data_IF_528320334988
#
_entry.id   IF_528320334988
#
_cell.length_a   1.000
_cell.length_b   1.000
_cell.length_c   1.000
_cell.angle_alpha   90.00
_cell.angle_beta   90.00
_cell.angle_gamma   90.00
#
_symmetry.space_group_name_H-M   'P 1'
#
loop_
_entity.id
_entity.type
_entity.pdbx_description
1 polymer ?
#
# COMPACT_ATOMS: atom_id res chain seq x y z
N UNK A 1 32.28 27.16 31.20
CA UNK A 1 32.09 26.02 29.78
C UNK A 1 30.85 25.22 30.35
N UNK A 2 29.75 25.79 29.74
CA UNK A 2 28.10 25.15 29.56
C UNK A 2 27.98 24.13 28.89
N UNK A 3 28.59 22.84 29.51
CA UNK A 3 27.63 21.52 28.52
C UNK A 3 26.33 21.02 29.29
N UNK A 4 25.90 21.88 28.21
CA UNK A 4 24.33 21.41 27.92
C UNK A 4 23.89 19.81 27.58
N UNK A 5 23.28 19.59 28.36
CA UNK A 5 22.93 17.99 27.52
C UNK A 5 22.24 18.05 26.79
N UNK A 6 22.78 17.45 25.16
CA UNK A 6 21.90 17.71 23.77
C UNK A 6 20.93 16.80 24.24
N UNK A 7 19.98 17.25 24.57
CA UNK A 7 18.31 16.54 24.58
C UNK A 7 18.12 15.86 23.15
N UNK A 8 18.77 14.61 23.64
CA UNK A 8 18.00 13.49 22.23
C UNK A 8 16.82 13.32 22.69
N UNK A 9 16.03 14.42 22.11
CA UNK A 9 14.26 13.64 21.70
C UNK A 9 14.05 12.43 21.50
N UNK A 10 14.25 11.46 22.53
CA UNK A 10 13.89 9.67 22.50
C UNK A 10 12.72 10.27 21.93
N UNK A 11 12.50 10.34 20.12
CA UNK A 11 10.96 10.38 19.25
C UNK A 11 10.41 8.44 19.73
N UNK A 12 10.13 8.32 20.45
CA UNK A 12 9.14 6.99 20.68
C UNK A 12 8.54 6.91 19.41
N UNK A 13 9.10 5.99 18.98
CA UNK A 13 8.00 5.78 17.15
C UNK A 13 6.92 5.49 17.62
N UNK A 14 5.85 6.65 16.69
CA UNK A 14 4.77 6.24 17.08
C UNK A 14 3.68 5.43 16.93
N UNK A 15 4.11 4.33 16.04
CA UNK A 15 3.74 3.24 15.28
C UNK A 15 4.12 2.58 15.99
N UNK A 16 2.82 1.78 16.85
CA UNK A 16 2.67 0.80 16.76
C UNK A 16 2.90 -0.71 15.97
N UNK A 17 3.40 -1.66 17.38
CA UNK A 17 3.22 -3.16 16.14
C UNK A 17 2.32 -3.87 15.57
N UNK A 18 1.32 -3.08 15.89
CA UNK A 18 -0.27 -3.32 15.23
C UNK A 18 0.24 -2.83 13.69
N UNK A 19 0.78 -1.40 13.73
CA UNK A 19 0.42 -1.03 12.36
C UNK A 19 1.75 -1.22 11.84
N UNK A 20 2.88 -1.51 11.91
CA UNK A 20 3.54 -2.29 11.42
C UNK A 20 2.76 -3.85 10.65
N UNK A 21 2.34 -4.26 11.55
CA UNK A 21 1.91 -5.83 11.16
C UNK A 21 0.66 -5.66 9.72
N UNK A 22 -0.04 -4.51 10.00
CA UNK A 22 -0.57 -3.63 8.75
C UNK A 22 -0.26 -3.27 8.31
N UNK A 23 1.16 -2.41 7.81
CA UNK A 23 1.49 -2.34 6.57
C UNK A 23 2.33 -3.12 5.93
N UNK A 24 2.67 -4.05 6.59
CA UNK A 24 3.18 -5.70 6.19
C UNK A 24 2.32 -6.03 5.20
N UNK A 25 1.31 -6.58 5.96
CA UNK A 25 -0.15 -7.42 5.06
C UNK A 25 -0.14 -6.75 4.22
N UNK A 26 -1.23 -5.35 4.17
CA UNK A 26 -0.76 -4.61 2.97
C UNK A 26 0.26 -4.50 1.73
N UNK A 27 1.77 -4.71 2.06
CA UNK A 27 2.62 -4.96 1.22
C UNK A 27 2.44 -6.34 0.61
N UNK A 28 2.48 -7.50 1.38
CA UNK A 28 2.27 -8.86 1.07
C UNK A 28 0.75 -8.64 0.07
N UNK A 29 -0.17 -8.54 0.29
CA UNK A 29 -1.26 -8.77 -0.62
C UNK A 29 -1.22 -7.33 -2.17
N UNK A 30 -0.25 -6.55 -1.37
CA UNK A 30 -0.18 -5.48 -2.93
C UNK A 30 0.66 -6.10 -3.66
N UNK A 31 2.37 -6.98 -3.24
CA UNK A 31 2.69 -7.68 -4.12
C UNK A 31 2.08 -8.93 -4.88
N UNK A 32 1.18 -9.51 -4.17
CA UNK A 32 0.02 -10.63 -4.76
C UNK A 32 -0.99 -10.38 -5.49
N UNK A 33 -1.71 -9.33 -5.33
CA UNK A 33 -2.30 -8.54 -6.52
C UNK A 33 -1.41 -7.93 -7.91
N UNK A 34 -0.10 -7.62 -7.75
CA UNK A 34 0.59 -7.17 -8.92
C UNK A 34 0.77 -8.78 -9.33
N UNK A 35 1.45 -9.98 -9.04
CA UNK A 35 1.68 -10.79 -9.67
C UNK A 35 0.92 -11.58 -10.12
N UNK A 36 -0.37 -10.95 -9.20
CA UNK A 36 -1.92 -11.57 -10.55
C UNK A 36 -1.87 -11.08 -11.98
N UNK A 37 -1.81 -9.99 -12.10
CA UNK A 37 -1.58 -9.38 -13.19
C UNK A 37 -0.59 -9.73 -14.26
N UNK A 38 0.85 -10.02 -13.73
CA UNK A 38 1.46 -10.84 -14.21
C UNK A 38 1.44 -12.26 -14.90
N UNK A 39 0.71 -13.10 -13.55
CA UNK A 39 0.31 -14.11 -14.11
C UNK A 39 -1.12 -14.03 -14.82
N UNK A 40 -2.00 -13.34 -15.00
CA UNK A 40 -3.16 -13.42 -15.93
C UNK A 40 -2.91 -12.86 -17.22
N UNK A 41 -1.84 -12.05 -17.42
CA UNK A 41 -1.09 -11.58 -18.51
C UNK A 41 -2.34 -10.29 -19.28
N UNK A 42 -2.67 -9.70 -18.23
CA UNK A 42 -3.89 -8.65 -19.14
C UNK A 42 -3.28 -7.41 -18.06
N UNK A 43 -4.03 -6.11 -18.20
CA UNK A 43 -3.23 -4.91 -17.32
C UNK A 43 -1.91 -4.48 -17.01
N UNK A 44 -0.82 -5.81 -17.40
CA UNK A 44 0.53 -5.61 -17.15
C UNK A 44 0.71 -4.29 -17.82
N UNK A 45 2.02 -3.81 -17.50
CA UNK A 45 3.20 -3.18 -18.01
C UNK A 45 4.31 -2.98 -17.73
N UNK A 46 5.15 -1.75 -18.75
CA UNK A 46 6.78 -1.71 -18.13
C UNK A 46 6.76 -1.92 -16.52
N UNK A 47 7.86 -2.88 -16.28
CA UNK A 47 8.80 -3.38 -17.21
C UNK A 47 8.69 -4.93 -17.68
N UNK A 48 7.42 -5.45 -17.75
CA UNK A 48 7.25 -6.99 -17.94
C UNK A 48 6.74 -6.52 -19.69
N UNK A 49 5.99 -5.68 -19.95
CA UNK A 49 5.86 -5.04 -21.40
C UNK A 49 6.32 -3.93 -21.76
N UNK A 50 6.52 -3.18 -23.18
CA UNK A 50 6.75 -1.84 -23.66
C UNK A 50 5.85 -0.93 -22.99
N UNK A 51 4.46 -1.30 -22.54
CA UNK A 51 3.67 -0.65 -22.28
C UNK A 51 4.09 0.23 -21.00
N UNK A 52 3.79 1.59 -21.03
CA UNK A 52 3.01 2.32 -19.99
C UNK A 52 2.34 2.43 -19.41
N UNK A 53 1.58 1.77 -18.46
CA UNK A 53 0.42 2.54 -17.95
C UNK A 53 -0.15 2.26 -16.32
N UNK A 54 -1.02 1.83 -16.11
CA UNK A 54 -1.10 2.53 -13.98
C UNK A 54 -0.52 1.14 -13.58
N UNK A 55 -0.15 -0.19 -14.23
CA UNK A 55 0.49 -1.06 -13.25
C UNK A 55 2.09 -0.56 -13.50
N UNK A 56 2.72 0.37 -14.64
CA UNK A 56 4.21 0.80 -14.35
C UNK A 56 3.81 1.95 -13.53
N UNK A 57 2.92 2.70 -12.96
CA UNK A 57 3.07 3.99 -12.08
C UNK A 57 2.79 3.22 -10.73
N UNK A 58 1.86 2.01 -10.24
CA UNK A 58 1.87 1.67 -9.47
C UNK A 58 3.05 0.82 -8.52
N UNK A 59 3.97 0.36 -9.39
CA UNK A 59 5.64 0.02 -8.78
C UNK A 59 5.94 0.64 -8.31
N UNK A 60 5.80 2.29 -8.34
CA UNK A 60 6.49 3.40 -7.31
C UNK A 60 6.31 2.81 -5.83
N UNK A 61 5.11 2.52 -5.47
CA UNK A 61 4.51 2.02 -4.09
C UNK A 61 5.56 1.06 -3.67
N UNK A 62 6.13 0.32 -3.87
CA UNK A 62 7.44 -0.70 -3.22
C UNK A 62 8.86 0.58 -3.22
N UNK A 63 9.20 1.02 -3.30
CA UNK A 63 10.73 2.01 -3.28
C UNK A 63 9.64 2.66 -1.94
N UNK A 64 8.40 3.39 -2.36
CA UNK A 64 7.59 4.13 -1.00
C UNK A 64 7.61 3.14 0.12
N UNK A 65 6.95 2.45 0.13
CA UNK A 65 6.91 1.22 1.22
C UNK A 65 8.22 0.94 1.59
N UNK A 66 9.36 0.44 1.09
CA UNK A 66 10.88 0.71 1.90
C UNK A 66 11.34 1.89 2.20
N UNK A 67 11.08 2.79 1.68
CA UNK A 67 11.24 4.47 2.53
C UNK A 67 10.45 4.45 3.56
N UNK A 68 9.60 4.01 3.38
CA UNK A 68 8.35 4.17 4.88
C UNK A 68 8.99 3.00 5.83
N UNK A 69 9.28 1.75 5.87
CA UNK A 69 9.76 1.17 6.88
C UNK A 69 11.10 1.76 7.00
N UNK A 70 11.92 1.92 6.55
CA UNK A 70 13.27 2.44 6.92
C UNK A 70 13.34 3.68 7.74
N UNK A 71 12.72 4.84 7.24
CA UNK A 71 12.17 5.56 8.02
C UNK A 71 11.67 5.86 9.11
N UNK A 72 10.67 4.84 9.54
CA UNK A 72 9.85 4.40 10.39
C UNK A 72 10.88 3.37 11.60
N UNK A 73 11.93 2.56 11.25
CA UNK A 73 12.91 1.90 11.99
C UNK A 73 13.68 2.77 12.52
N UNK A 74 14.29 3.46 11.62
CA UNK A 74 15.35 4.86 12.13
C UNK A 74 14.21 5.64 12.69
N UNK A 75 13.30 6.03 12.82
CA UNK A 75 12.56 7.23 14.32
C UNK A 75 12.31 8.45 13.43
N UNK A 76 12.54 8.31 12.24
CA UNK A 76 12.44 9.85 11.00
C UNK A 76 11.19 9.67 10.60
N UNK A 77 9.92 8.95 10.56
CA UNK A 77 9.09 8.78 10.08
C UNK A 77 7.84 7.76 10.76
N UNK A 78 6.64 8.48 11.13
CA UNK A 78 5.90 8.20 12.03
C UNK A 78 4.37 7.82 10.75
N UNK A 79 3.37 8.39 12.13
CA UNK A 79 1.98 7.93 11.33
C UNK A 79 1.58 8.73 10.31
N UNK A 80 2.43 9.85 10.27
CA UNK A 80 1.43 10.48 9.09
C UNK A 80 2.37 10.26 7.65
N UNK A 81 3.59 10.09 7.66
CA UNK A 81 3.75 9.60 6.71
C UNK A 81 3.35 8.23 5.42
N UNK A 82 2.95 7.56 6.89
CA UNK A 82 1.95 6.23 6.74
C UNK A 82 0.73 6.72 6.10
N UNK A 83 0.39 8.13 6.79
CA UNK A 83 -1.64 8.11 6.02
C UNK A 83 -1.55 8.47 5.09
N UNK A 84 -0.20 9.66 4.44
CA UNK A 84 -0.45 9.93 2.80
C UNK A 84 -0.31 8.62 2.04
N UNK A 85 0.64 7.40 2.17
CA UNK A 85 1.12 6.42 1.50
C UNK A 85 -0.34 5.57 1.58
N UNK A 86 -0.89 5.35 2.40
CA UNK A 86 -1.92 4.14 2.78
C UNK A 86 -3.83 5.12 2.20
N UNK A 87 -3.39 6.61 2.29
CA UNK A 87 -4.11 7.12 1.52
C UNK A 87 -4.63 6.81 0.00
N UNK A 88 -2.78 7.24 -0.31
CA UNK A 88 -2.70 7.49 -2.19
C UNK A 88 -3.33 6.20 -2.54
N UNK A 89 -3.19 5.06 -2.28
CA UNK A 89 -3.07 3.74 -1.92
C UNK A 89 -4.34 3.27 -1.95
N UNK A 90 -5.07 3.32 -1.73
CA UNK A 90 -6.29 3.73 -1.34
C UNK A 90 -7.38 4.11 -2.39
N UNK A 91 -6.55 5.40 -2.35
CA UNK A 91 -7.74 6.25 -3.76
C UNK A 91 -7.30 5.49 -4.80
N UNK A 92 -5.98 5.17 -5.26
CA UNK A 92 -5.86 4.89 -6.48
C UNK A 92 -6.54 3.26 -6.52
N UNK A 93 -6.40 1.96 -5.85
CA UNK A 93 -6.77 1.27 -6.20
C UNK A 93 -8.64 0.71 -5.95
N UNK A 94 -9.23 1.56 -5.10
CA UNK A 94 -10.87 2.44 -5.84
C UNK A 94 -10.74 3.08 -7.24
N UNK A 95 -10.25 3.55 -7.38
CA UNK A 95 -10.03 4.18 -8.26
C UNK A 95 -10.15 3.41 -9.73
N UNK A 96 -8.77 2.71 -9.95
CA UNK A 96 -8.69 1.88 -11.11
C UNK A 96 -9.72 0.10 -11.10
N UNK A 97 -10.09 -0.09 -9.91
CA UNK A 97 -10.88 -1.03 -10.19
C UNK A 97 -12.31 -0.60 -9.69
N UNK A 98 -12.65 -0.02 -9.17
CA UNK A 98 -14.24 -0.06 -8.07
C UNK A 98 -14.60 1.28 -8.57
N UNK A 99 -14.30 2.07 -9.10
CA UNK A 99 -14.97 3.22 -10.16
C UNK A 99 -15.81 3.54 -11.14
N UNK A 100 -16.21 4.37 -11.70
CA UNK A 100 -17.06 4.12 -12.86
C UNK A 100 -16.14 4.26 -13.77
N UNK A 101 -14.61 4.74 -13.78
CA UNK A 101 -13.29 4.79 -14.64
C UNK A 101 -12.68 4.09 -14.88
N UNK A 102 -12.93 2.58 -13.81
CA UNK A 102 -12.05 1.35 -13.67
C UNK A 102 -11.42 1.45 -14.98
N UNK A 103 -9.77 1.16 -14.80
CA UNK A 103 -9.44 0.74 -16.32
C UNK A 103 -9.16 -1.17 -16.04
N UNK A 104 -9.54 -1.20 -14.89
CA UNK A 104 -9.79 -2.82 -14.76
C UNK A 104 -10.51 -3.10 -13.99
N UNK A 105 -11.88 -3.09 -14.57
CA UNK A 105 -13.65 -3.50 -13.59
C UNK A 105 -13.17 -5.46 -13.06
N UNK A 106 -13.91 -5.31 -11.93
CA UNK A 106 -14.33 -6.57 -11.22
C UNK A 106 -14.14 -8.08 -12.55
N UNK A 107 -15.01 -7.65 -13.75
CA UNK A 107 -15.07 -8.70 -14.45
C UNK A 107 -13.53 -8.93 -15.44
N UNK A 108 -12.87 -8.28 -15.29
CA UNK A 108 -11.50 -8.29 -16.02
C UNK A 108 -10.21 -8.52 -14.93
N UNK A 109 -10.67 -8.81 -13.87
CA UNK A 109 -9.81 -9.98 -12.85
C UNK A 109 -10.30 -11.32 -12.93
N UNK A 110 -12.00 -11.42 -13.04
CA UNK A 110 -12.07 -12.58 -12.82
C UNK A 110 -12.23 -13.65 -14.08
N UNK A 111 -12.84 -12.97 -15.41
CA UNK A 111 -13.05 -13.77 -16.35
C UNK A 111 -11.83 -14.70 -17.13
N UNK A 112 -10.63 -13.96 -17.14
CA UNK A 112 -9.28 -14.32 -17.98
C UNK A 112 -9.05 -15.48 -17.66
N UNK A 113 -8.86 -15.91 -16.31
CA UNK A 113 -8.79 -17.53 -15.97
C UNK A 113 -9.74 -18.31 -16.53
N UNK A 114 -8.79 -19.65 -17.15
CA UNK A 114 -9.62 -20.38 -17.56
C UNK A 114 -10.36 -21.30 -16.35
N UNK A 115 -9.70 -21.21 -15.18
CA UNK A 115 -10.45 -21.99 -13.58
C UNK A 115 -11.35 -21.17 -13.29
N UNK A 116 -12.28 -20.86 -13.11
CA UNK A 116 -12.70 -19.61 -12.28
C UNK A 116 -12.75 -19.48 -10.89
N UNK A 117 -12.14 -20.46 -10.37
CA UNK A 117 -11.56 -19.98 -8.76
C UNK A 117 -10.37 -19.78 -8.47
N UNK A 118 -9.29 -19.50 -9.81
CA UNK A 118 -8.18 -18.41 -9.72
C UNK A 118 -8.88 -16.81 -10.02
N UNK A 119 -9.65 -16.22 -10.51
CA UNK A 119 -10.25 -15.29 -10.89
C UNK A 119 -10.99 -14.87 -10.07
N UNK A 120 -11.97 -15.76 -9.01
CA UNK A 120 -12.26 -15.18 -7.70
C UNK A 120 -11.29 -15.50 -6.73
N UNK A 121 -10.32 -16.04 -6.49
CA UNK A 121 -9.09 -15.58 -5.60
C UNK A 121 -8.69 -14.66 -6.06
N UNK A 122 -7.97 -14.06 -6.92
CA UNK A 122 -7.63 -12.81 -7.54
C UNK A 122 -8.09 -11.54 -7.03
N UNK A 123 -9.76 -11.86 -7.22
CA UNK A 123 -10.44 -10.68 -7.16
C UNK A 123 -10.96 -10.52 -5.34
N UNK A 124 -10.53 -12.03 -4.61
CA UNK A 124 -11.01 -11.91 -3.03
C UNK A 124 -9.31 -10.93 -2.63
N UNK A 125 -8.25 -11.27 -3.25
CA UNK A 125 -6.93 -10.65 -2.48
C UNK A 125 -7.25 -9.28 -3.02
N UNK A 126 -7.34 -8.92 -3.80
CA UNK A 126 -8.20 -7.45 -4.42
C UNK A 126 -9.18 -6.65 -3.51
N UNK A 127 -9.72 -7.29 -3.17
CA UNK A 127 -10.92 -7.07 -2.17
C UNK A 127 -10.51 -6.56 -0.44
N UNK A 128 -9.24 -7.41 -0.23
CA UNK A 128 -8.69 -8.09 0.96
C UNK A 128 -7.61 -6.84 0.97
N UNK A 129 -6.76 -6.27 -0.25
CA UNK A 129 -6.21 -5.58 -0.02
C UNK A 129 -6.74 -3.84 0.11
N UNK A 130 -7.88 -4.12 -1.07
CA UNK A 130 -8.61 -2.30 -0.59
C UNK A 130 -8.58 -1.96 0.66
N UNK A 131 -9.27 -3.27 1.72
CA UNK A 131 -10.11 -3.45 2.91
C UNK A 131 -8.69 -2.88 3.62
N UNK A 132 -7.18 -3.65 3.70
CA UNK A 132 -6.81 -3.36 4.88
C UNK A 132 -5.56 -2.08 4.55
N UNK A 133 -5.32 -1.44 3.27
CA UNK A 133 -5.01 -0.04 2.67
C UNK A 133 -5.64 1.06 3.57
N UNK A 134 -7.47 0.87 3.30
CA UNK A 134 -8.51 1.94 3.45
C UNK A 134 -8.21 1.62 5.25
N UNK A 135 -8.23 0.57 5.70
CA UNK A 135 -7.95 0.30 7.13
C UNK A 135 -6.47 1.02 7.68
N UNK A 136 -5.63 0.71 6.89
CA UNK A 136 -4.17 1.24 7.50
C UNK A 136 -4.13 2.91 7.40
N UNK A 137 -5.22 3.41 6.03
CA UNK A 137 -5.05 5.10 6.36
C UNK A 137 -5.56 5.49 7.27
N UNK A 138 -7.07 5.11 7.94
CA UNK A 138 -7.92 5.05 8.91
C UNK A 138 -7.15 5.23 9.97
N UNK A 139 -6.27 4.09 10.68
CA UNK A 139 -5.40 3.76 11.27
C UNK A 139 -4.42 4.72 11.65
N UNK A 140 -3.62 5.00 10.28
CA UNK A 140 -2.27 5.38 10.77
C UNK A 140 -2.78 7.10 10.89
N UNK A 141 -3.88 7.34 10.24
CA UNK A 141 -4.70 8.61 10.42
C UNK A 141 -4.99 8.89 12.06
N UNK A 142 -5.74 8.13 12.23
CA UNK A 142 -5.85 8.22 14.33
C UNK A 142 -4.73 8.25 14.57
N UNK A 143 -3.36 7.39 14.89
CA UNK A 143 -2.08 7.37 15.69
C UNK A 143 -1.44 8.80 15.61
N UNK A 144 -1.59 9.38 14.23
CA UNK A 144 -1.24 10.75 13.64
C UNK A 144 -1.77 12.00 14.75
N UNK A 145 -3.64 11.88 14.69
CA UNK A 145 -4.07 12.63 15.52
C UNK A 145 -3.57 12.56 17.36
N UNK A 146 -3.13 11.61 17.62
CA UNK A 146 -2.37 11.15 18.81
C UNK A 146 -1.41 12.16 18.92
N UNK A 147 -0.15 12.50 17.78
CA UNK A 147 0.87 12.79 18.11
C UNK A 147 1.11 14.29 18.19
N UNK A 148 -0.25 14.65 17.37
CA UNK A 148 -0.81 16.19 17.34
C UNK A 148 -1.39 16.98 18.86
N UNK A 149 -1.87 15.79 19.71
CA UNK A 149 -2.49 16.17 21.10
C UNK A 149 -1.86 16.36 22.14
#
# INVERSE_FOLDING_TARGET
MDDQPRATTDRSSTLTPRAYLLFAVATLLGLAHHLDHVIRGNHVGWPITPDVNPFTYSLAIYPLVVLGFTLSLTGRAGARYWTVVMTLGAGMLVFFHLSPWAVEPPTDVVLPYATPAFGYLAFGILLALIFVVAAGALYSFRLWGRELA
#
